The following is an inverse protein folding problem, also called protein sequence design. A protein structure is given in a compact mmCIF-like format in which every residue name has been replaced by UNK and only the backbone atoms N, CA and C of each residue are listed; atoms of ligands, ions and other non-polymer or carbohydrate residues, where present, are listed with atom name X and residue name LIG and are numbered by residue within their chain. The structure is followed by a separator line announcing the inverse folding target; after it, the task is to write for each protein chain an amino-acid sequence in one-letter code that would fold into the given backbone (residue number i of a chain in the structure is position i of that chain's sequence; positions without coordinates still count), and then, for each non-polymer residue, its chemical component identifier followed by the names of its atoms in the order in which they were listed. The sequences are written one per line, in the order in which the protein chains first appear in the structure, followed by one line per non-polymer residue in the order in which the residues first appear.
data_IF_575902052364
#
_entry.id   IF_575902052364
#
_cell.length_a   1.000
_cell.length_b   1.000
_cell.length_c   1.000
_cell.angle_alpha   90.00
_cell.angle_beta   90.00
_cell.angle_gamma   90.00
#
_symmetry.space_group_name_H-M   'P 1'
#
loop_
_entity.id
_entity.type
_entity.pdbx_description
1 polymer ?
#
# COMPACT_ATOMS: atom_id res chain seq x y z
N UNK A 1 -17.82 2.53 6.37
CA UNK A 1 -17.38 3.93 6.50
C UNK A 1 -17.48 4.75 4.96
N UNK A 2 -17.14 5.91 4.86
CA UNK A 2 -17.28 6.57 3.52
C UNK A 2 -16.38 7.71 3.24
N UNK A 3 -15.55 7.38 2.21
CA UNK A 3 -14.75 8.78 1.85
C UNK A 3 -15.28 9.76 1.23
N UNK A 4 -15.08 10.61 1.89
CA UNK A 4 -15.73 12.08 0.77
C UNK A 4 -14.32 12.58 0.05
N UNK A 5 -14.74 13.28 -0.88
CA UNK A 5 -13.58 14.16 -0.99
C UNK A 5 -14.76 15.80 -1.38
N UNK A 6 -13.97 16.46 -1.36
CA UNK A 6 -14.54 18.03 -2.09
C UNK A 6 -13.62 18.27 -2.92
N UNK A 7 -13.85 19.06 -4.07
CA UNK A 7 -12.72 19.36 -5.11
C UNK A 7 -13.65 20.90 -5.30
N UNK A 8 -12.50 21.73 -4.90
CA UNK A 8 -12.73 23.09 -5.38
C UNK A 8 -12.10 23.63 -6.47
N UNK A 9 -12.74 24.34 -7.42
CA UNK A 9 -12.27 24.46 -8.87
C UNK A 9 -12.32 26.32 -9.17
N UNK A 10 -11.66 26.79 -9.43
CA UNK A 10 -11.62 27.95 -9.67
C UNK A 10 -11.87 28.37 -11.50
N UNK A 11 -13.03 29.04 -12.39
CA UNK A 11 -12.38 28.51 -13.83
C UNK A 11 -11.51 29.89 -13.82
N UNK A 12 -10.51 29.77 -15.17
CA UNK A 12 -9.15 30.80 -14.90
C UNK A 12 -10.17 31.69 -16.48
N UNK A 13 -9.62 32.99 -15.97
CA UNK A 13 -9.82 33.98 -16.95
C UNK A 13 -9.45 33.82 -18.43
N UNK A 14 -8.24 32.62 -18.94
CA UNK A 14 -7.81 32.82 -19.86
C UNK A 14 -7.57 30.91 -19.62
N UNK A 15 -8.06 30.14 -20.93
CA UNK A 15 -8.00 28.70 -21.38
C UNK A 15 -6.38 28.57 -21.45
N UNK A 16 -5.96 27.36 -20.91
CA UNK A 16 -4.65 27.38 -20.95
C UNK A 16 -4.43 26.58 -22.66
N UNK A 17 -4.09 27.25 -23.74
CA UNK A 17 -4.02 26.45 -24.85
C UNK A 17 -2.99 25.31 -25.27
N UNK A 18 -2.47 24.75 -24.45
CA UNK A 18 -1.84 23.60 -24.63
C UNK A 18 -1.34 22.96 -23.16
N UNK A 19 -1.22 21.72 -22.95
CA UNK A 19 -0.63 21.07 -21.69
C UNK A 19 0.17 21.53 -20.71
N UNK A 20 1.59 21.65 -21.79
CA UNK A 20 2.90 22.45 -21.56
C UNK A 20 2.54 23.91 -20.79
N UNK A 21 1.62 24.57 -20.85
CA UNK A 21 1.47 25.54 -20.08
C UNK A 21 1.26 25.54 -18.75
N UNK A 22 0.72 23.94 -18.40
CA UNK A 22 0.80 24.22 -17.11
C UNK A 22 1.82 23.47 -16.32
N UNK A 23 2.66 22.69 -16.74
CA UNK A 23 4.33 22.34 -16.38
C UNK A 23 3.71 22.78 -14.79
N UNK A 24 4.18 23.71 -14.21
CA UNK A 24 4.01 24.29 -13.03
C UNK A 24 3.31 24.75 -12.58
N UNK A 25 2.13 24.68 -12.52
CA UNK A 25 0.97 24.19 -12.04
C UNK A 25 0.97 23.59 -11.00
N UNK A 26 1.04 24.34 -9.70
CA UNK A 26 0.64 23.22 -8.30
C UNK A 26 -0.79 23.67 -7.86
N UNK A 27 -1.57 22.64 -7.68
CA UNK A 27 -3.12 22.83 -6.46
C UNK A 27 -2.47 22.34 -4.97
N UNK A 28 -3.78 22.53 -4.11
CA UNK A 28 -3.64 22.50 -2.90
C UNK A 28 -4.30 21.20 -2.70
N UNK A 29 -4.27 19.98 -1.95
CA UNK A 29 -4.56 18.73 -1.30
C UNK A 29 -4.81 18.84 0.28
N UNK A 30 -5.62 18.84 0.92
CA UNK A 30 -6.12 18.75 2.28
C UNK A 30 -6.61 17.87 2.60
N UNK A 31 -6.00 16.71 3.70
CA UNK A 31 -6.64 15.22 3.93
C UNK A 31 -7.28 15.71 5.89
N UNK A 32 -8.50 15.19 5.34
CA UNK A 32 -9.38 15.15 6.88
C UNK A 32 -9.05 13.78 6.82
N UNK A 33 -8.23 13.67 8.17
CA UNK A 33 -8.39 11.98 9.32
C UNK A 33 -9.47 12.20 10.38
N UNK A 34 -9.40 13.44 11.28
CA UNK A 34 -10.25 13.59 12.10
C UNK A 34 -11.35 14.27 11.57
N UNK A 35 -12.61 13.78 12.14
CA UNK A 35 -14.12 14.38 11.74
C UNK A 35 -14.52 15.12 13.21
N UNK A 36 -13.86 14.79 14.35
CA UNK A 36 -14.43 14.73 15.38
C UNK A 36 -15.31 14.44 15.86
N UNK A 37 -15.98 12.97 15.50
CA UNK A 37 -17.16 12.50 15.75
C UNK A 37 -16.69 10.64 15.23
N UNK A 38 -16.86 9.99 16.15
CA UNK A 38 -16.87 8.36 16.14
C UNK A 38 -18.03 8.00 15.00
N UNK A 39 -17.33 7.76 13.78
CA UNK A 39 -18.24 7.06 12.60
C UNK A 39 -18.52 5.36 12.83
N UNK A 40 -17.72 4.75 14.45
CA UNK A 40 -17.94 3.54 14.04
C UNK A 40 -19.20 3.37 15.24
N UNK A 41 -19.53 4.30 15.76
CA UNK A 41 -20.59 4.14 16.29
C UNK A 41 -22.14 4.68 15.89
N UNK A 42 -23.09 3.64 15.92
CA UNK A 42 -24.38 4.41 15.34
C UNK A 42 -25.11 5.37 15.64
N UNK A 43 -24.65 5.75 16.63
CA UNK A 43 -24.90 7.05 17.50
C UNK A 43 -24.19 7.98 16.69
N UNK A 44 -22.97 8.30 16.55
CA UNK A 44 -22.11 9.28 16.00
C UNK A 44 -21.97 9.98 17.22
N UNK A 45 -21.01 9.64 18.05
CA UNK A 45 -20.91 10.43 19.25
C UNK A 45 -18.88 11.36 18.79
N UNK A 46 -19.62 12.60 19.47
CA UNK A 46 -18.36 13.10 19.71
C UNK A 46 -17.30 12.83 20.17
N UNK A 47 -16.07 13.05 19.20
CA UNK A 47 -14.73 12.81 20.39
C UNK A 47 -13.84 13.87 20.09
N UNK A 48 -13.52 13.81 21.45
CA UNK A 48 -12.79 15.47 21.88
C UNK A 48 -11.31 15.39 21.89
N UNK A 49 -10.22 16.18 21.95
CA UNK A 49 -9.31 16.38 22.38
C UNK A 49 -9.01 16.67 23.63
N UNK A 50 -8.25 15.16 24.05
CA UNK A 50 -7.66 15.38 25.39
C UNK A 50 -6.09 15.47 25.43
N UNK A 51 -5.57 15.73 26.63
CA UNK A 51 -4.39 16.16 27.04
C UNK A 51 -3.76 14.29 27.07
N UNK A 52 -2.46 14.27 26.36
CA UNK A 52 -1.59 13.24 26.54
C UNK A 52 -1.04 12.62 27.64
N UNK A 53 -0.85 13.57 28.73
CA UNK A 53 -0.26 13.37 30.15
C UNK A 53 -1.30 12.71 30.67
N UNK A 54 -2.62 13.26 31.08
CA UNK A 54 -3.39 12.46 32.19
C UNK A 54 -5.05 12.26 31.31
N UNK A 55 -4.61 12.53 30.10
CA UNK A 55 -6.16 12.31 29.42
C UNK A 55 -7.15 12.96 29.80
N UNK A 56 -7.24 14.47 30.59
CA UNK A 56 -8.34 15.25 30.39
C UNK A 56 -8.44 15.65 29.01
N UNK A 57 -9.80 16.24 29.21
CA UNK A 57 -10.53 17.01 28.53
C UNK A 57 -9.85 18.66 27.85
N UNK A 58 -9.42 18.89 26.68
CA UNK A 58 -8.78 19.79 26.52
C UNK A 58 -10.29 21.01 26.38
N UNK A 59 -10.11 22.25 26.80
CA UNK A 59 -11.17 22.85 26.84
C UNK A 59 -10.89 24.21 26.11
N UNK A 60 -12.28 25.14 25.47
CA UNK A 60 -12.12 26.35 24.85
C UNK A 60 -11.53 27.12 25.96
N UNK A 61 -11.68 28.78 25.64
CA UNK A 61 -11.93 29.71 26.66
C UNK A 61 -13.16 30.37 26.96
N UNK A 62 -13.78 29.07 26.82
CA UNK A 62 -15.80 29.10 26.51
C UNK A 62 -15.71 28.35 27.70
N UNK A 63 -15.14 27.04 28.00
CA UNK A 63 -15.17 26.30 28.72
C UNK A 63 -15.93 24.78 28.38
N UNK A 64 -15.67 24.60 26.64
CA UNK A 64 -16.65 23.75 25.97
C UNK A 64 -15.44 22.47 25.44
N UNK A 65 -15.68 21.61 25.72
CA UNK A 65 -14.65 20.65 24.81
C UNK A 65 -14.94 20.87 23.74
N UNK A 66 -13.35 20.37 23.07
CA UNK A 66 -12.49 21.08 21.60
C UNK A 66 -13.04 19.61 21.07
N UNK A 67 -13.30 19.30 20.29
CA UNK A 67 -13.49 18.34 19.18
C UNK A 67 -12.47 17.73 18.17
N UNK A 68 -11.88 16.78 18.50
CA UNK A 68 -10.59 16.26 17.83
C UNK A 68 -10.93 16.07 16.27
N UNK A 69 -11.02 17.28 16.04
CA UNK A 69 -10.72 17.48 14.21
C UNK A 69 -9.66 18.02 13.87
N UNK A 70 -9.58 18.01 12.23
CA UNK A 70 -8.49 18.72 11.26
C UNK A 70 -8.94 19.87 10.95
N UNK A 71 -10.65 19.95 10.77
CA UNK A 71 -10.84 20.98 10.28
C UNK A 71 -9.98 22.53 10.55
N UNK A 72 -10.27 23.04 11.28
CA UNK A 72 -9.79 24.17 11.81
C UNK A 72 -8.70 24.44 11.32
N UNK A 73 -7.29 23.19 11.34
CA UNK A 73 -5.66 23.60 10.90
C UNK A 73 -6.51 23.76 9.23
N UNK A 74 -7.35 23.16 8.76
CA UNK A 74 -7.65 22.95 7.29
C UNK A 74 -7.84 24.30 6.93
N UNK A 75 -9.18 24.63 7.46
CA UNK A 75 -9.82 25.95 7.26
C UNK A 75 -8.82 27.20 8.03
N UNK A 76 -7.74 27.08 8.54
CA UNK A 76 -6.93 28.32 8.84
C UNK A 76 -5.53 28.39 7.96
N UNK A 77 -5.50 27.25 7.01
CA UNK A 77 -4.65 26.77 6.10
C UNK A 77 -5.39 28.06 4.68
N UNK A 78 -6.13 27.74 4.30
CA UNK A 78 -6.59 28.00 3.41
C UNK A 78 -7.20 29.80 3.48
N UNK A 79 -7.83 29.71 4.89
CA UNK A 79 -8.07 31.60 4.83
C UNK A 79 -6.57 32.14 4.86
N UNK A 80 -5.84 31.47 5.71
CA UNK A 80 -3.94 32.10 5.89
C UNK A 80 -3.57 32.43 4.49
N UNK A 81 -4.00 31.85 3.20
CA UNK A 81 -3.92 31.89 2.06
C UNK A 81 -4.74 33.56 1.41
N UNK A 82 -4.40 34.44 1.37
CA UNK A 82 -4.84 35.82 0.37
C UNK A 82 -6.75 35.12 0.05
N UNK A 83 -7.42 35.12 0.04
CA UNK A 83 -8.70 34.68 0.03
C UNK A 83 -9.18 35.19 -1.52
N UNK A 84 -8.52 35.53 -2.16
CA UNK A 84 -8.65 36.59 -3.55
C UNK A 84 -8.23 35.19 -4.42
N UNK A 85 -7.34 34.55 -4.13
CA UNK A 85 -6.66 33.85 -4.97
C UNK A 85 -6.61 32.20 -3.82
N UNK A 86 -6.90 30.94 -3.83
CA UNK A 86 -6.66 30.26 -3.39
C UNK A 86 -5.38 29.63 -3.59
N UNK A 87 -4.95 29.33 -5.16
CA UNK A 87 -4.08 29.15 -5.35
C UNK A 87 -2.93 30.29 -5.37
N UNK A 88 -2.95 30.69 -4.56
CA UNK A 88 -1.96 32.05 -4.61
C UNK A 88 -0.80 31.64 -3.09
N UNK A 89 -1.56 30.93 -2.20
CA UNK A 89 -0.12 30.14 -0.97
C UNK A 89 0.46 29.59 -1.85
N UNK A 90 0.17 28.57 -2.53
CA UNK A 90 0.97 27.60 -3.57
C UNK A 90 2.03 27.97 -3.93
N UNK A 91 1.69 29.02 -5.15
CA UNK A 91 2.65 29.90 -5.51
C UNK A 91 3.92 30.67 -4.92
N UNK A 92 3.30 31.12 -3.86
CA UNK A 92 4.11 31.96 -3.21
C UNK A 92 4.94 31.16 -2.08
N UNK A 93 5.14 29.76 -2.96
CA UNK A 93 5.45 29.26 -1.62
C UNK A 93 6.21 28.93 0.40
N UNK A 94 4.88 28.92 0.34
CA UNK A 94 4.20 29.04 1.69
C UNK A 94 4.54 26.98 2.07
N UNK A 95 5.05 27.09 2.51
CA UNK A 95 5.13 24.97 2.67
C UNK A 95 4.29 25.00 3.89
N UNK A 96 3.34 23.69 3.21
CA UNK A 96 2.82 23.00 4.19
C UNK A 96 3.40 22.28 5.11
N UNK A 97 3.48 22.58 6.36
CA UNK A 97 4.48 21.99 7.31
C UNK A 97 4.07 20.19 6.61
N UNK A 98 4.88 20.02 6.94
CA UNK A 98 5.04 18.21 6.55
C UNK A 98 4.21 17.39 7.20
N UNK A 99 4.46 17.96 8.97
CA UNK A 99 3.83 17.36 9.44
C UNK A 99 2.22 17.50 10.10
N UNK A 100 1.70 18.15 8.98
CA UNK A 100 0.40 18.50 9.02
C UNK A 100 -0.07 18.14 7.78
N UNK A 101 -1.65 17.40 7.79
CA UNK A 101 -2.30 16.90 6.46
C UNK A 101 -2.60 17.75 4.97
N UNK A 102 -2.02 18.32 5.00
CA UNK A 102 -1.91 19.55 3.66
C UNK A 102 -0.74 19.59 2.74
N UNK A 103 -0.94 20.07 1.84
CA UNK A 103 0.19 19.86 1.26
C UNK A 103 0.57 20.08 -0.48
N UNK A 104 1.05 20.44 -1.30
CA UNK A 104 1.08 21.26 -2.82
C UNK A 104 1.44 20.23 -3.50
N UNK A 105 0.56 19.63 -4.59
CA UNK A 105 0.98 18.90 -5.37
C UNK A 105 1.36 19.68 -6.77
N UNK A 106 2.17 19.08 -7.74
CA UNK A 106 2.19 20.06 -9.10
C UNK A 106 1.45 18.67 -10.17
N UNK A 107 0.78 19.68 -11.17
CA UNK A 107 -0.20 18.80 -12.05
C UNK A 107 0.72 17.85 -12.75
N UNK A 108 1.74 17.92 -12.93
CA UNK A 108 2.71 17.20 -14.10
C UNK A 108 2.49 15.55 -13.47
N UNK A 109 2.63 15.46 -11.66
CA UNK A 109 2.25 14.44 -10.90
C UNK A 109 0.98 13.44 -11.76
N UNK A 110 -0.10 13.75 -11.72
CA UNK A 110 -1.68 13.85 -12.55
C UNK A 110 -0.84 13.06 -13.87
N UNK A 111 -0.41 13.79 -14.79
CA UNK A 111 -0.31 13.40 -15.99
C UNK A 111 0.76 12.08 -16.03
N UNK A 112 1.73 12.16 -15.04
CA UNK A 112 2.66 10.77 -15.48
C UNK A 112 1.88 9.71 -14.83
N UNK A 113 0.62 10.07 -13.58
CA UNK A 113 -0.11 8.66 -13.36
C UNK A 113 -0.95 8.02 -14.71
N UNK A 114 -1.01 6.83 -14.88
CA UNK A 114 -1.56 6.21 -16.12
C UNK A 114 -3.38 6.29 -16.14
N UNK A 115 -3.86 6.52 -14.94
CA UNK A 115 -5.24 7.00 -14.65
C UNK A 115 -5.69 8.08 -14.68
N UNK A 116 -4.70 9.24 -14.69
CA UNK A 116 -4.86 10.74 -14.37
C UNK A 116 -5.61 10.84 -13.33
N UNK A 117 -5.16 10.24 -12.33
CA UNK A 117 -6.46 10.60 -10.95
C UNK A 117 -5.80 11.31 -10.12
N UNK A 118 -6.84 12.39 -9.72
CA UNK A 118 -6.33 13.40 -8.41
C UNK A 118 -6.51 12.80 -7.10
N UNK A 119 -6.71 11.36 -6.94
CA UNK A 119 -7.25 10.96 -5.51
C UNK A 119 -5.92 11.27 -4.63
N UNK A 120 -5.95 12.37 -3.70
CA UNK A 120 -4.95 13.11 -2.89
C UNK A 120 -3.82 11.29 -2.42
N UNK A 121 -4.64 10.21 -2.01
CA UNK A 121 -3.37 9.28 -1.28
C UNK A 121 -2.15 9.12 -1.77
N UNK A 122 -2.81 9.25 -3.44
CA UNK A 122 -1.41 8.84 -4.40
C UNK A 122 -0.13 10.37 -4.63
N UNK A 123 -0.43 10.95 -4.15
CA UNK A 123 -0.06 12.35 -4.07
C UNK A 123 0.74 12.62 -2.94
N UNK A 124 0.53 11.75 -1.64
CA UNK A 124 1.22 12.90 -0.42
C UNK A 124 2.33 12.54 0.07
N UNK A 125 2.93 13.23 0.09
CA UNK A 125 4.59 14.02 0.24
C UNK A 125 5.17 12.84 0.43
N UNK A 126 4.91 11.45 1.17
CA UNK A 126 5.70 10.48 1.84
C UNK A 126 5.52 9.62 0.33
N UNK A 127 4.73 9.46 -0.54
CA UNK A 127 4.33 8.16 -1.82
C UNK A 127 5.37 9.04 -2.85
N UNK A 128 5.22 10.51 -3.04
CA UNK A 128 6.19 11.48 -4.16
C UNK A 128 7.52 11.76 -3.88
N UNK A 129 7.75 11.61 -2.48
CA UNK A 129 9.27 11.52 -2.13
C UNK A 129 9.57 10.18 -2.19
N UNK A 130 8.77 9.26 -2.01
CA UNK A 130 9.21 8.10 -2.33
C UNK A 130 9.63 7.15 -3.86
N UNK A 131 8.80 7.55 -4.55
CA UNK A 131 8.45 6.99 -5.52
C UNK A 131 9.75 7.87 -6.13
N UNK A 132 9.39 9.48 -5.98
CA UNK A 132 10.93 9.97 -6.84
C UNK A 132 12.42 9.71 -6.44
N UNK A 133 12.33 8.98 -5.17
CA UNK A 133 13.55 8.77 -4.87
C UNK A 133 14.22 6.92 -5.43
N UNK A 134 12.87 6.10 -5.15
CA UNK A 134 13.26 5.38 -5.93
C UNK A 134 13.42 4.91 -8.15
N UNK A 135 13.07 6.03 -8.01
CA UNK A 135 13.10 6.43 -9.77
C UNK A 135 14.70 7.15 -9.73
N UNK A 136 15.46 7.37 -8.88
CA UNK A 136 17.03 8.24 -9.01
C UNK A 136 17.93 6.85 -9.00
N UNK A 137 17.77 5.63 -8.49
CA UNK A 137 18.14 3.91 -9.11
C UNK A 137 17.59 2.85 -10.05
N UNK A 138 18.28 2.02 -10.08
CA UNK A 138 17.69 0.86 -11.26
C UNK A 138 16.46 0.19 -10.27
N UNK A 139 15.35 0.04 -11.20
CA UNK A 139 13.98 0.08 -11.01
C UNK A 139 13.07 -0.83 -11.63
N UNK A 140 12.54 -1.58 -10.83
CA UNK A 140 11.46 -2.19 -12.18
C UNK A 140 10.41 -2.24 -11.66
N UNK A 141 9.17 -2.78 -12.60
CA UNK A 141 7.67 -2.62 -12.11
C UNK A 141 7.13 -4.12 -11.73
N UNK A 142 6.61 -3.66 -10.65
CA UNK A 142 5.82 -4.95 -10.61
C UNK A 142 4.82 -5.93 -11.57
N UNK A 143 4.41 -5.10 -12.30
CA UNK A 143 3.78 -5.54 -13.66
C UNK A 143 4.78 -6.37 -14.46
N UNK A 144 6.34 -6.04 -14.79
CA UNK A 144 7.33 -6.22 -15.34
C UNK A 144 7.60 -7.49 -15.55
N UNK A 145 7.69 -8.02 -13.37
CA UNK A 145 8.28 -9.12 -13.37
C UNK A 145 7.51 -10.43 -13.05
N UNK A 146 5.72 -9.99 -12.56
CA UNK A 146 4.84 -10.96 -12.37
C UNK A 146 3.96 -11.05 -13.49
N UNK A 147 3.39 -12.09 -13.21
CA UNK A 147 1.75 -12.43 -13.58
C UNK A 147 0.54 -12.45 -12.75
N UNK A 148 0.04 -11.83 -12.97
CA UNK A 148 -1.54 -11.64 -11.98
C UNK A 148 -1.99 -13.43 -12.63
N UNK A 149 -2.40 -13.59 -11.43
CA UNK A 149 -3.03 -15.31 -12.20
C UNK A 149 -4.65 -14.86 -11.55
N UNK A 150 -5.92 -15.37 -12.76
CA UNK A 150 -7.21 -15.16 -12.31
C UNK A 150 -7.31 -16.26 -11.82
N UNK A 151 -8.71 -15.98 -10.70
CA UNK A 151 -9.15 -16.34 -10.19
C UNK A 151 -9.76 -18.12 -10.99
N UNK A 152 -9.51 -19.15 -9.90
CA UNK A 152 -10.22 -20.41 -10.19
C UNK A 152 -9.45 -20.94 -11.44
N UNK A 153 -7.80 -20.71 -11.78
CA UNK A 153 -6.96 -21.12 -12.83
C UNK A 153 -6.14 -21.61 -12.04
N UNK A 154 -5.47 -22.63 -12.62
CA UNK A 154 -3.94 -22.91 -12.08
C UNK A 154 -3.02 -22.02 -13.10
N UNK A 155 -1.65 -22.56 -12.65
CA UNK A 155 -0.38 -21.63 -13.12
C UNK A 155 -0.43 -21.43 -15.20
N UNK A 156 -1.21 -23.20 -15.10
CA UNK A 156 -1.23 -22.30 -17.08
C UNK A 156 -2.51 -22.36 -17.34
N UNK A 157 -3.37 -21.27 -16.51
CA UNK A 157 -4.69 -21.21 -17.65
C UNK A 157 -6.26 -22.00 -17.48
N UNK A 158 -5.53 -23.04 -17.11
CA UNK A 158 -6.52 -24.18 -16.79
C UNK A 158 -7.47 -23.83 -15.67
N UNK A 159 -8.89 -23.78 -16.12
CA UNK A 159 -9.87 -23.68 -14.79
C UNK A 159 -9.77 -25.27 -14.54
N UNK A 160 -9.76 -24.55 -12.75
CA UNK A 160 -9.74 -25.71 -11.57
C UNK A 160 -11.12 -25.74 -11.09
N UNK A 161 -11.97 -27.05 -10.72
CA UNK A 161 -13.40 -27.45 -10.52
C UNK A 161 -13.15 -28.17 -9.01
N UNK A 162 -13.61 -27.24 -7.97
CA UNK A 162 -12.95 -27.80 -6.44
C UNK A 162 -13.88 -29.52 -6.64
N UNK A 163 -13.18 -30.35 -6.18
CA UNK A 163 -13.43 -31.85 -5.56
C UNK A 163 -14.30 -31.83 -4.56
N UNK A 164 -15.61 -32.11 -4.20
CA UNK A 164 -16.14 -31.85 -2.93
C UNK A 164 -15.43 -32.56 -2.11
N UNK A 165 -15.06 -33.78 -2.55
CA UNK A 165 -15.09 -34.88 -0.52
C UNK A 165 -13.06 -34.79 -0.81
N UNK A 166 -12.10 -33.70 -1.83
CA UNK A 166 -11.00 -33.79 -1.10
C UNK A 166 -10.87 -32.84 -0.31
N UNK A 167 -9.78 -33.00 0.68
CA UNK A 167 -8.72 -32.22 1.15
C UNK A 167 -8.18 -30.92 0.81
N UNK A 168 -7.96 -29.93 1.41
CA UNK A 168 -7.79 -28.51 0.61
C UNK A 168 -6.56 -28.16 2.26
N UNK A 169 -6.20 -27.03 2.05
CA UNK A 169 -5.26 -26.41 3.09
C UNK A 169 -5.62 -25.36 2.52
N UNK A 170 -6.95 -24.73 3.44
CA UNK A 170 -7.40 -23.17 3.19
C UNK A 170 -6.54 -22.19 3.98
N UNK A 171 -6.36 -21.17 3.50
CA UNK A 171 -5.78 -19.80 3.69
C UNK A 171 -6.36 -18.32 3.69
N UNK A 172 -7.20 -18.32 4.70
CA UNK A 172 -7.45 -16.60 4.70
C UNK A 172 -6.91 -15.41 5.03
N UNK A 173 -7.13 -14.27 4.80
CA UNK A 173 -6.14 -13.32 4.24
C UNK A 173 -5.44 -12.46 6.12
N UNK A 174 -6.54 -13.34 6.71
CA UNK A 174 -5.46 -12.92 8.63
C UNK A 174 -4.80 -13.82 8.96
N UNK A 175 -4.62 -15.17 8.39
CA UNK A 175 -3.24 -16.35 8.45
C UNK A 175 -2.52 -15.84 7.22
N UNK A 176 -1.98 -14.98 6.50
CA UNK A 176 -1.42 -15.06 5.81
C UNK A 176 -0.22 -13.49 6.71
N UNK A 177 1.05 -13.82 7.00
CA UNK A 177 2.03 -13.22 7.55
C UNK A 177 2.65 -12.10 6.20
N UNK A 178 4.16 -12.05 6.57
CA UNK A 178 5.24 -12.01 5.83
C UNK A 178 6.37 -12.23 5.12
N UNK A 179 5.97 -13.27 4.60
CA UNK A 179 6.20 -14.43 3.95
C UNK A 179 5.48 -15.84 4.11
N UNK A 180 5.57 -15.65 5.46
CA UNK A 180 4.57 -17.13 5.86
C UNK A 180 3.21 -17.20 5.33
N UNK A 181 2.90 -18.33 5.82
CA UNK A 181 0.92 -18.39 6.06
C UNK A 181 0.83 -19.60 6.91
N UNK A 182 -0.51 -19.72 7.05
CA UNK A 182 -1.23 -20.77 8.36
C UNK A 182 -2.23 -21.34 7.27
N UNK A 183 -2.49 -22.56 7.73
CA UNK A 183 -3.56 -23.11 6.69
C UNK A 183 -4.64 -23.77 7.45
N UNK A 184 -5.69 -24.11 7.23
CA UNK A 184 -6.83 -24.71 7.89
C UNK A 184 -7.03 -25.64 6.75
N UNK A 185 -7.02 -27.50 7.39
CA UNK A 185 -7.64 -28.14 6.46
C UNK A 185 -9.04 -28.43 6.64
N UNK A 186 -9.94 -28.54 5.54
CA UNK A 186 -10.66 -28.19 4.63
C UNK A 186 -11.25 -29.27 3.55
N UNK A 187 -12.68 -29.97 3.35
CA UNK A 187 -13.06 -30.53 2.83
C UNK A 187 -13.23 -29.50 1.73
N UNK A 188 -13.54 -29.92 0.27
CA UNK A 188 -14.29 -28.88 -0.57
C UNK A 188 -15.36 -28.74 -1.01
N UNK A 189 -16.40 -29.17 0.13
CA UNK A 189 -17.33 -29.26 0.38
C UNK A 189 -17.42 -27.82 1.47
N UNK A 190 -16.69 -27.57 2.07
CA UNK A 190 -16.63 -27.13 3.37
C UNK A 190 -15.79 -25.28 3.32
N UNK A 191 -14.98 -25.36 1.94
CA UNK A 191 -14.71 -24.27 1.53
C UNK A 191 -15.67 -23.42 1.59
N UNK A 192 -15.25 -21.66 1.68
CA UNK A 192 -16.09 -20.76 1.70
C UNK A 192 -15.86 -20.40 0.98
N UNK A 193 -17.16 -19.36 0.16
CA UNK A 193 -17.52 -19.16 -1.44
C UNK A 193 -15.96 -17.75 -1.70
N UNK A 194 -15.45 -17.88 -0.77
CA UNK A 194 -14.25 -16.50 -1.01
C UNK A 194 -12.97 -17.62 -1.18
N UNK A 195 -13.27 -18.71 -1.30
CA UNK A 195 -12.17 -19.59 -1.58
C UNK A 195 -11.37 -19.57 -3.27
N UNK A 196 -10.94 -18.58 -3.28
CA UNK A 196 -11.23 -18.92 -5.29
C UNK A 196 -9.53 -19.26 -5.65
N UNK A 197 -8.69 -19.01 -4.83
CA UNK A 197 -6.69 -19.44 -5.95
C UNK A 197 -6.41 -20.46 -5.28
N UNK A 198 -6.12 -21.35 -6.24
CA UNK A 198 -5.45 -22.57 -6.02
C UNK A 198 -4.55 -22.34 -6.35
N UNK A 199 -4.14 -23.16 -5.69
CA UNK A 199 -2.16 -22.52 -5.33
C UNK A 199 -1.41 -23.37 -6.49
N UNK A 200 -0.30 -23.35 -6.72
CA UNK A 200 0.90 -24.31 -7.02
C UNK A 200 2.01 -23.46 -6.35
N UNK A 201 3.21 -24.70 -6.16
CA UNK A 201 4.92 -23.71 -5.54
C UNK A 201 4.64 -22.75 -6.64
N UNK A 202 5.78 -21.88 -6.04
CA UNK A 202 6.23 -20.57 -6.91
C UNK A 202 5.09 -19.14 -6.85
N UNK A 203 3.73 -19.25 -6.70
CA UNK A 203 2.93 -18.62 -6.36
C UNK A 203 2.99 -17.53 -5.06
N UNK A 204 3.03 -16.27 -5.32
CA UNK A 204 2.88 -15.25 -4.81
C UNK A 204 2.08 -14.73 -4.63
N UNK A 205 1.21 -14.65 -2.90
CA UNK A 205 0.34 -13.81 -2.69
C UNK A 205 0.36 -12.99 -1.91
N UNK A 206 -0.57 -11.63 -2.61
CA UNK A 206 -0.63 -10.13 -1.82
C UNK A 206 -1.39 -9.71 -1.24
N UNK A 207 -1.75 -9.25 -0.26
CA UNK A 207 -2.76 -8.60 -0.36
C UNK A 207 -3.69 -7.50 -0.75
N UNK A 208 -5.01 -7.40 -1.06
CA UNK A 208 -5.21 -6.39 -2.41
C UNK A 208 -6.72 -5.40 -1.42
N UNK A 209 -6.63 -5.25 -0.07
CA UNK A 209 -7.28 -4.72 0.82
C UNK A 209 -6.49 -3.48 1.23
N UNK A 210 -6.35 -2.03 1.58
CA UNK A 210 -5.53 -1.80 2.36
C UNK A 210 -4.95 -1.80 3.73
N UNK A 211 -5.73 -2.25 4.73
CA UNK A 211 -5.48 -3.46 5.66
C UNK A 211 -4.42 -4.55 5.80
N UNK A 212 -4.57 -5.32 4.49
CA UNK A 212 -3.84 -6.22 4.05
C UNK A 212 -2.83 -6.35 2.85
N UNK A 213 -2.40 -4.85 2.60
CA UNK A 213 -1.93 -5.13 1.38
C UNK A 213 0.19 -4.77 1.60
N UNK A 214 0.36 -4.85 2.73
CA UNK A 214 1.72 -5.21 3.18
C UNK A 214 1.86 -6.82 3.52
N UNK A 215 0.06 -7.68 3.80
CA UNK A 215 1.00 -8.93 3.78
C UNK A 215 1.00 -9.16 2.68
N UNK A 216 1.94 -10.86 2.54
CA UNK A 216 2.31 -11.89 1.79
C UNK A 216 2.65 -12.70 1.83
N UNK A 217 2.36 -13.74 1.49
CA UNK A 217 3.14 -15.27 1.28
C UNK A 217 3.62 -15.87 -0.01
N UNK A 218 4.52 -16.85 0.18
CA UNK A 218 5.04 -17.56 -0.73
C UNK A 218 4.45 -18.85 -0.70
N UNK A 219 4.09 -19.82 -1.51
CA UNK A 219 3.97 -21.08 -1.35
C UNK A 219 5.12 -21.92 -2.10
N UNK A 220 5.93 -22.67 -1.10
CA UNK A 220 7.25 -23.87 -1.16
C UNK A 220 6.46 -24.79 -2.43
N UNK A 221 7.58 -25.38 -2.54
CA UNK A 221 7.27 -27.26 -2.92
C UNK A 221 6.98 -27.53 -1.93
N UNK A 222 6.01 -29.20 -2.18
CA UNK A 222 6.21 -29.74 -1.07
C UNK A 222 4.52 -29.74 -0.44
N UNK A 223 3.96 -28.62 -0.73
CA UNK A 223 2.84 -28.41 -0.32
C UNK A 223 1.62 -28.61 -1.38
N UNK A 224 0.56 -29.27 -1.27
CA UNK A 224 -0.46 -29.32 -2.25
C UNK A 224 -1.51 -28.81 -1.37
N UNK A 225 -2.78 -28.61 -2.48
CA UNK A 225 -3.95 -28.49 -2.38
C UNK A 225 -4.21 -27.10 -1.26
N UNK A 226 -2.88 -26.44 -1.53
CA UNK A 226 -3.72 -24.71 -0.81
C UNK A 226 -4.35 -24.09 -1.83
N UNK A 227 -5.30 -23.52 -0.69
CA UNK A 227 -6.40 -22.85 -1.83
C UNK A 227 -6.54 -21.42 -0.61
N UNK A 228 -6.35 -19.90 -0.92
CA UNK A 228 -6.55 -18.85 -0.74
C UNK A 228 -7.70 -17.99 -1.02
N UNK A 229 -7.90 -17.16 -0.50
CA UNK A 229 -9.28 -16.65 -0.25
C UNK A 229 -8.84 -15.61 -1.34
N UNK A 230 -9.95 -14.61 -1.54
CA UNK A 230 -9.92 -14.10 -2.95
C UNK A 230 -9.61 -12.67 -2.69
N UNK A 231 -9.07 -12.10 -1.01
CA UNK A 231 -8.91 -10.99 -1.06
C UNK A 231 -7.41 -10.37 -0.68
N UNK A 232 -6.55 -10.95 -2.24
CA UNK A 232 -5.28 -11.53 -2.27
C UNK A 232 -4.87 -11.32 -4.26
N UNK A 233 -4.23 -10.54 -4.44
CA UNK A 233 -3.43 -11.06 -5.81
C UNK A 233 -2.77 -12.51 -5.79
N UNK A 234 -2.98 -12.82 -6.79
CA UNK A 234 -2.04 -14.60 -6.88
C UNK A 234 -0.76 -13.78 -7.97
N UNK A 235 0.26 -13.61 -7.91
CA UNK A 235 1.06 -13.66 -8.50
C UNK A 235 2.12 -14.53 -8.58
N UNK A 236 2.84 -14.53 -9.89
CA UNK A 236 4.06 -15.60 -10.60
C UNK A 236 4.84 -14.65 -10.81
N UNK A 237 6.18 -14.90 -10.84
CA UNK A 237 7.26 -14.68 -11.25
C UNK A 237 7.35 -15.16 -12.64
N UNK A 238 7.53 -13.88 -13.78
CA UNK A 238 7.33 -14.33 -15.26
C UNK A 238 8.71 -15.25 -15.88
N UNK A 239 8.71 -15.85 -16.72
CA UNK A 239 9.77 -16.56 -17.37
C UNK A 239 10.65 -15.87 -17.79
N UNK A 240 11.52 -16.08 -17.36
CA UNK A 240 12.87 -14.71 -17.76
C UNK A 240 13.21 -13.79 -16.86
N UNK A 241 12.38 -13.83 -15.81
CA UNK A 241 12.48 -12.56 -14.82
C UNK A 241 12.89 -13.23 -13.55
N UNK A 242 13.37 -14.19 -13.24
CA UNK A 242 13.83 -15.18 -11.99
C UNK A 242 14.31 -14.49 -11.52
N UNK A 243 15.70 -13.79 -11.89
CA UNK A 243 16.77 -13.12 -11.21
C UNK A 243 16.07 -12.14 -10.16
N UNK A 244 15.33 -11.62 -10.63
CA UNK A 244 14.45 -10.22 -10.14
C UNK A 244 13.41 -10.80 -8.36
N UNK A 245 13.41 -12.31 -8.41
CA UNK A 245 12.84 -12.52 -7.23
C UNK A 245 13.43 -12.08 -6.13
N UNK A 246 14.92 -12.23 -5.60
CA UNK A 246 15.45 -11.54 -4.58
C UNK A 246 14.92 -10.56 -4.28
N UNK A 247 14.94 -9.22 -5.23
CA UNK A 247 14.78 -7.53 -5.17
C UNK A 247 12.93 -7.89 -4.68
N UNK A 248 12.41 -8.34 -5.57
CA UNK A 248 10.56 -8.56 -5.43
C UNK A 248 11.05 -9.12 -3.47
N UNK A 249 11.17 -10.14 -3.24
CA UNK A 249 10.75 -10.92 -2.09
C UNK A 249 11.29 -9.88 -0.81
N UNK A 250 12.71 -9.30 -0.95
CA UNK A 250 13.30 -8.57 0.51
C UNK A 250 11.89 -7.33 0.06
N UNK A 251 11.72 -6.48 -1.50
CA UNK A 251 10.79 -4.97 -1.12
C UNK A 251 9.46 -5.00 -0.20
N UNK A 252 8.85 -6.47 -0.82
CA UNK A 252 7.68 -7.05 -0.23
C UNK A 252 7.39 -6.84 1.55
N UNK A 253 8.53 -6.92 1.86
CA UNK A 253 9.28 -6.60 3.09
C UNK A 253 9.18 -5.19 3.75
N UNK A 254 9.29 -4.24 2.68
CA UNK A 254 9.86 -3.03 3.39
C UNK A 254 8.91 -1.78 3.30
N UNK A 255 8.92 -0.87 3.93
CA UNK A 255 7.77 0.50 4.50
C UNK A 255 7.42 0.72 3.23
N UNK A 256 8.78 1.11 1.78
CA UNK A 256 8.24 1.58 0.53
C UNK A 256 7.20 0.66 -0.11
N UNK A 257 7.30 -0.81 0.09
CA UNK A 257 6.16 -1.36 -0.07
C UNK A 257 4.56 -0.99 0.31
N UNK A 258 4.18 -0.94 1.50
CA UNK A 258 3.30 -1.21 2.25
C UNK A 258 2.54 0.76 1.96
N UNK A 259 3.88 1.56 1.87
CA UNK A 259 3.39 3.07 1.05
C UNK A 259 2.94 3.12 -0.35
N UNK A 260 3.46 2.59 -0.78
CA UNK A 260 3.15 2.71 -2.78
C UNK A 260 1.83 1.58 -2.57
N UNK A 261 1.84 0.62 -2.27
CA UNK A 261 0.11 -0.08 -2.24
C UNK A 261 -1.09 0.69 -2.01
N UNK A 262 -0.63 1.36 -0.70
CA UNK A 262 -1.89 1.74 0.16
C UNK A 262 -2.21 2.80 -0.78
N UNK A 263 -0.99 4.08 -1.56
CA UNK A 263 -1.46 4.85 -1.84
C UNK A 263 -2.44 4.74 -3.29
N UNK A 264 -2.17 3.04 -3.64
CA UNK A 264 -3.23 2.65 -5.00
C UNK A 264 -4.51 2.52 -4.46
N UNK A 265 -5.19 2.39 -3.30
CA UNK A 265 -6.12 1.88 -2.54
C UNK A 265 -7.19 2.65 -3.18
N UNK A 266 -8.58 2.27 -3.10
CA UNK A 266 -9.62 2.70 -3.83
C UNK A 266 -10.57 2.87 -2.83
N UNK A 267 -11.20 3.62 -1.91
CA UNK A 267 -12.56 3.77 -1.28
C UNK A 267 -12.31 3.83 0.11
N UNK A 268 -12.88 3.53 0.91
CA UNK A 268 -12.99 4.36 2.32
C UNK A 268 -11.98 3.21 3.28
N UNK A 269 -11.29 3.71 4.59
CA UNK A 269 -10.09 2.89 4.75
C UNK A 269 -10.72 2.29 5.50
N UNK A 270 -9.93 0.99 5.70
CA UNK A 270 -10.40 -1.07 6.05
C UNK A 270 -10.83 -1.29 4.81
N UNK A 271 -11.97 -0.94 3.81
CA UNK A 271 -12.62 -1.98 2.66
C UNK A 271 -11.87 -1.42 1.73
N UNK A 272 -10.92 -0.31 1.51
CA UNK A 272 -10.44 -0.09 0.37
C UNK A 272 -9.74 -1.01 -0.40
N UNK A 273 -9.66 -1.48 -2.12
CA UNK A 273 -9.57 -2.29 -2.53
C UNK A 273 -8.36 -1.56 -3.76
N UNK A 274 -7.33 -2.51 -3.69
CA UNK A 274 -5.93 -2.01 -4.22
C UNK A 274 -6.50 -2.80 -6.26
N UNK A 275 -6.50 -2.01 -6.96
CA UNK A 275 -6.86 -3.23 -8.36
C UNK A 275 -5.69 -3.31 -9.34
N UNK A 276 -5.69 -4.49 -9.75
CA UNK A 276 -4.54 -5.12 -10.25
C UNK A 276 -3.60 -4.31 -11.28
N UNK A 277 -4.23 -3.29 -11.96
CA UNK A 277 -3.76 -2.19 -12.96
C UNK A 277 -2.95 -1.23 -12.15
N UNK A 278 -3.00 -0.74 -11.05
CA UNK A 278 -2.29 0.19 -10.18
C UNK A 278 -1.41 -0.45 -9.68
N UNK A 279 -1.74 -2.34 -9.17
CA UNK A 279 -0.29 -2.74 -8.04
C UNK A 279 0.92 -3.20 -9.69
N UNK A 280 0.55 -3.39 -10.81
CA UNK A 280 1.22 -3.33 -11.56
C UNK A 280 2.37 -2.19 -11.66
N UNK A 281 2.24 -0.91 -11.46
CA UNK A 281 2.84 0.12 -11.17
C UNK A 281 3.53 0.67 -10.05
N UNK A 282 3.91 -0.55 -9.11
CA UNK A 282 4.54 -0.63 -8.32
C UNK A 282 5.66 -0.73 -8.48
N UNK A 283 6.81 0.54 -8.01
CA UNK A 283 8.12 0.76 -8.01
C UNK A 283 8.96 -0.26 -7.23
N UNK A 284 9.80 -1.73 -7.98
CA UNK A 284 10.47 -2.37 -7.35
C UNK A 284 12.48 -2.15 -7.28
N UNK A 285 12.62 -1.36 -6.26
CA UNK A 285 14.37 -1.12 -6.30
C UNK A 285 15.23 -1.99 -6.74
N UNK A 286 16.19 -2.32 -7.26
CA UNK A 286 16.59 -3.32 -7.77
C UNK A 286 18.37 -3.28 -6.83
N UNK A 287 18.43 -4.45 -5.84
CA UNK A 287 19.53 -4.39 -5.21
C UNK A 287 20.78 -4.39 -6.13
N UNK A 288 21.93 -4.53 -5.74
CA UNK A 288 22.68 -4.33 -6.43
C UNK A 288 23.46 -6.22 -6.87
N UNK A 289 24.41 -6.34 -7.43
CA UNK A 289 24.34 -7.93 -7.70
C UNK A 289 25.11 -8.32 -6.88
N UNK A 290 25.93 -7.81 -5.84
CA UNK A 290 26.52 -9.16 -4.72
C UNK A 290 25.41 -9.13 -3.50
N UNK A 291 24.40 -8.06 -3.27
CA UNK A 291 23.72 -8.17 -2.40
C UNK A 291 22.52 -9.33 -3.23
N UNK A 292 22.14 -9.57 -4.45
CA UNK A 292 21.60 -10.31 -5.40
C UNK A 292 21.65 -11.62 -5.30
N UNK A 293 22.96 -11.67 -5.12
CA UNK A 293 24.09 -13.06 -5.57
C UNK A 293 23.88 -13.46 -4.35
N UNK A 294 24.09 -12.92 -2.69
CA UNK A 294 24.25 -13.74 -1.54
C UNK A 294 23.06 -14.20 -1.28
N UNK A 295 21.99 -13.34 -1.69
CA UNK A 295 20.22 -14.20 -1.61
C UNK A 295 19.89 -14.96 -2.25
N UNK A 296 20.18 -15.11 -3.48
CA UNK A 296 19.54 -16.71 -4.47
C UNK A 296 19.96 -17.96 -3.37
N UNK A 297 20.62 -17.81 -2.95
CA UNK A 297 20.77 -19.63 -2.28
C UNK A 297 19.74 -19.39 -0.97
N UNK A 298 18.98 -18.06 -0.54
CA UNK A 298 18.18 -18.40 0.52
C UNK A 298 16.89 -18.33 -0.05
N UNK A 299 16.62 -17.47 -1.39
CA UNK A 299 15.53 -17.75 -2.13
C UNK A 299 15.56 -19.45 -2.80
N UNK A 300 15.89 -19.71 -3.17
CA UNK A 300 15.93 -21.24 -3.40
C UNK A 300 15.92 -21.95 -2.27
N UNK A 301 16.15 -22.12 -1.17
CA UNK A 301 16.07 -22.88 0.06
C UNK A 301 14.34 -22.50 0.72
N UNK A 302 14.19 -20.82 0.34
CA UNK A 302 12.60 -20.91 0.83
C UNK A 302 11.47 -21.54 -0.81
N UNK A 303 12.13 -21.34 -2.43
CA UNK A 303 11.03 -22.39 -2.84
C UNK A 303 10.92 -23.89 -2.84
N UNK A 304 12.23 -24.39 -2.25
CA UNK A 304 12.16 -25.86 -1.55
C UNK A 304 11.72 -25.80 -0.70
N UNK A 305 11.07 -24.70 0.42
CA UNK A 305 10.38 -24.96 1.82
C UNK A 305 11.74 -25.73 3.22
N UNK A 306 12.69 -25.32 2.47
CA UNK A 306 13.82 -25.75 3.86
C UNK A 306 13.99 -24.63 4.34
N UNK A 307 13.47 -23.46 3.96
CA UNK A 307 14.06 -22.00 4.79
C UNK A 307 12.66 -21.06 4.90
N UNK A 308 12.06 -20.38 5.63
CA UNK A 308 11.89 -19.12 5.61
C UNK A 308 11.96 -17.56 5.29
N UNK A 309 11.27 -16.99 4.99
CA UNK A 309 11.64 -15.71 4.41
C UNK A 309 11.86 -14.81 6.10
N UNK A 310 11.58 -15.12 7.33
CA UNK A 310 12.42 -14.82 8.56
C UNK A 310 13.46 -15.32 8.63
N UNK A 311 13.97 -16.22 8.03
CA UNK A 311 15.48 -16.74 8.01
C UNK A 311 15.98 -15.94 7.34
N UNK A 312 15.67 -15.80 6.06
CA UNK A 312 16.38 -14.85 5.02
C UNK A 312 16.58 -13.25 5.63
N UNK A 313 15.32 -12.38 5.96
CA UNK A 313 15.38 -11.24 6.44
C UNK A 313 16.70 -11.53 7.64
N UNK A 314 16.68 -12.01 8.76
CA UNK A 314 17.16 -11.95 9.94
C UNK A 314 18.87 -12.13 9.22
N UNK A 315 19.53 -12.72 8.24
CA UNK A 315 20.75 -12.88 8.17
C UNK A 315 20.51 -11.75 7.41
N UNK A 316 19.95 -10.91 6.54
CA UNK A 316 20.41 -9.96 5.94
C UNK A 316 20.19 -8.40 6.62
N UNK A 317 19.72 -8.67 8.26
CA UNK A 317 19.88 -7.36 9.06
C UNK A 317 20.96 -8.01 9.45
N UNK A 318 21.36 -9.42 9.60
CA UNK A 318 23.02 -9.66 11.11
C UNK A 318 24.14 -8.85 9.76
N UNK A 319 24.10 -9.73 8.87
CA UNK A 319 25.41 -8.37 7.85
C UNK A 319 25.03 -7.24 7.38
N UNK A 320 24.28 -6.77 8.27
CA UNK A 320 23.96 -4.81 8.24
C UNK A 320 23.51 -4.43 6.59
N UNK A 321 23.11 -5.59 5.82
CA UNK A 321 22.36 -5.38 4.18
C UNK A 321 21.42 -4.29 3.89
N UNK A 322 20.72 -4.68 5.20
CA UNK A 322 19.32 -4.31 5.21
C UNK A 322 19.16 -3.40 6.45
N UNK A 323 18.69 -2.07 6.68
CA UNK A 323 18.13 -1.37 8.13
C UNK A 323 16.91 -1.94 8.36
N UNK A 324 16.72 -2.08 9.74
CA UNK A 324 15.27 -2.81 10.44
C UNK A 324 14.97 -1.87 11.42
N UNK A 325 13.72 -1.29 11.02
CA UNK A 325 13.19 -0.67 12.07
C UNK A 325 12.83 -1.22 13.28
N UNK A 326 12.73 -2.60 14.04
CA UNK A 326 11.85 -3.00 15.15
C UNK A 326 12.51 -4.07 15.13
N UNK A 327 13.79 -4.69 15.51
CA UNK A 327 14.37 -6.02 15.30
C UNK A 327 13.01 -7.32 16.39
N UNK A 328 12.66 -6.73 17.34
CA UNK A 328 11.90 -7.77 17.82
C UNK A 328 10.34 -7.49 17.17
N UNK A 329 9.85 -6.42 16.77
CA UNK A 329 8.95 -7.05 15.66
C UNK A 329 8.84 -8.14 14.71
N UNK A 330 7.57 -8.52 14.09
CA UNK A 330 7.78 -9.07 12.81
C UNK A 330 7.73 -8.25 11.91
N UNK A 331 8.81 -8.67 10.37
CA UNK A 331 9.51 -7.63 9.79
C UNK A 331 8.10 -6.98 9.09
N UNK A 332 7.65 -5.76 9.47
CA UNK A 332 6.54 -4.71 8.84
C UNK A 332 7.51 -4.07 7.89
N UNK A 333 9.21 -3.91 8.02
CA UNK A 333 9.37 -2.62 7.60
C UNK A 333 10.61 -2.72 7.72
N UNK A 334 11.39 -3.49 6.31
CA UNK A 334 12.85 -3.22 5.61
C UNK A 334 12.82 -2.10 5.20
N UNK A 335 14.12 -1.58 5.79
CA UNK A 335 14.46 0.12 4.82
C UNK A 335 15.35 -0.67 4.30
N UNK A 336 15.44 -0.73 2.55
CA UNK A 336 16.49 -1.29 1.84
C UNK A 336 17.47 0.13 1.53
N UNK A 337 18.40 0.04 2.21
CA UNK A 337 19.61 1.65 1.80
C UNK A 337 20.60 1.87 1.05
#
# INVERSE_FOLDING_TARGET
DVSASVLYLEKRKTPLENIADSEEYQFAVELIEKVGWDAGNKKAAPVYKRDPEDGSLIIDEEGSPILDCDFDVAVNRILASDAANCFDWISKGKHVDPEVNGWSVNIKHIYDDPDLTIDPKRYSKKVVDLRSKLKTQPYVLLGDVVDFIPEKQNAYGKKITVQKSSIYQYVEIQDIGFGDFHCKEMRGWELPSRAKHFSSAGDIYIGAIWGSAIKWCYIPEGIDNVVVTNGCFRCRVKAGMEKFTPDLLAYLNSEGWGVQMRAFSRGSDGLAEICEDDAKNVIIPLLSDDVRDGLSEYVENLQRGTTTINSVVKQLIKDERIAYNDPDKRPSHIVIV
#
